data_IF_974713911747
#
_entry.id   IF_974713911747
#
_cell.length_a   1.000
_cell.length_b   1.000
_cell.length_c   1.000
_cell.angle_alpha   90.00
_cell.angle_beta   90.00
_cell.angle_gamma   90.00
#
_symmetry.space_group_name_H-M   'P 1'
#
loop_
_entity.id
_entity.type
_entity.pdbx_description
1 polymer ?
#
# COMPACT_ATOMS: atom_id res chain seq x y z
N UNK A 1 21.83 28.45 33.60
CA UNK A 1 21.16 27.33 33.31
C UNK A 1 19.18 27.52 32.91
N UNK A 2 19.50 27.79 31.96
CA UNK A 2 18.32 28.67 31.27
C UNK A 2 17.26 27.70 30.38
N UNK A 3 18.17 26.79 29.29
CA UNK A 3 17.74 26.27 28.30
C UNK A 3 16.71 25.22 28.89
N UNK A 4 16.10 24.90 29.71
CA UNK A 4 15.24 23.57 29.90
C UNK A 4 13.49 24.59 29.84
N UNK A 5 14.16 25.44 30.13
CA UNK A 5 12.48 26.57 31.15
C UNK A 5 11.54 26.63 29.94
N UNK A 6 11.35 26.72 28.60
CA UNK A 6 10.30 27.34 27.53
C UNK A 6 10.11 26.13 26.18
N UNK A 7 9.75 25.12 26.61
CA UNK A 7 9.24 24.18 25.64
C UNK A 7 7.68 23.87 26.35
N UNK A 8 6.34 24.29 25.55
CA UNK A 8 5.12 24.40 25.72
C UNK A 8 4.52 23.52 25.85
N UNK A 9 5.11 21.79 26.38
CA UNK A 9 4.41 20.59 26.52
C UNK A 9 2.87 20.78 26.36
N UNK A 10 2.58 21.39 27.07
CA UNK A 10 0.98 21.61 27.58
C UNK A 10 0.06 22.40 25.86
N UNK A 11 0.63 23.10 26.00
CA UNK A 11 0.31 23.81 24.59
C UNK A 11 0.79 22.38 22.95
N UNK A 12 1.61 22.10 22.96
CA UNK A 12 1.80 21.00 22.53
C UNK A 12 0.87 19.46 22.29
N UNK A 13 0.86 19.14 23.47
CA UNK A 13 -0.16 18.30 23.53
C UNK A 13 -1.56 18.79 23.31
N UNK A 14 -2.33 19.68 23.40
CA UNK A 14 -3.24 20.02 23.21
C UNK A 14 -3.27 20.44 21.61
N UNK A 15 -2.12 20.93 21.26
CA UNK A 15 -2.20 21.25 19.33
C UNK A 15 -2.36 19.61 18.76
N UNK A 16 -1.61 18.90 19.43
CA UNK A 16 -1.83 16.99 19.04
C UNK A 16 -2.81 16.36 19.02
N UNK A 17 -3.63 16.93 20.33
CA UNK A 17 -4.96 16.22 20.45
C UNK A 17 -5.88 16.77 19.82
N UNK A 18 -6.21 18.01 18.94
CA UNK A 18 -6.80 18.85 18.25
C UNK A 18 -6.81 18.38 16.51
N UNK A 19 -5.43 17.57 16.62
CA UNK A 19 -4.91 17.60 15.31
C UNK A 19 -5.81 16.14 15.00
N UNK A 20 -5.28 15.28 15.73
CA UNK A 20 -5.90 14.25 16.16
C UNK A 20 -7.18 13.93 16.25
N UNK A 21 -8.16 14.90 16.65
CA UNK A 21 -9.30 14.79 16.69
C UNK A 21 -10.43 15.08 15.61
N UNK A 22 -9.36 16.17 14.91
CA UNK A 22 -9.59 16.97 13.97
C UNK A 22 -9.52 15.47 12.53
N UNK A 23 -8.35 14.87 12.12
CA UNK A 23 -8.10 14.14 11.40
C UNK A 23 -9.33 12.95 11.65
N UNK A 24 -9.44 12.54 12.88
CA UNK A 24 -10.81 11.62 13.11
C UNK A 24 -11.84 11.70 12.98
N UNK A 25 -12.34 12.93 12.70
CA UNK A 25 -13.68 13.60 11.95
C UNK A 25 -13.74 13.80 10.68
N UNK A 26 -12.51 13.63 10.08
CA UNK A 26 -12.04 14.14 8.56
C UNK A 26 -11.98 12.32 7.85
N UNK A 27 -11.91 11.29 8.96
CA UNK A 27 -11.43 9.95 8.21
C UNK A 27 -13.07 9.81 8.39
N UNK A 28 -13.92 9.92 9.43
CA UNK A 28 -15.09 9.15 9.68
C UNK A 28 -16.09 10.15 8.60
N UNK A 29 -15.68 11.47 8.01
CA UNK A 29 -16.46 11.78 6.74
C UNK A 29 -16.09 10.77 5.26
N UNK A 30 -15.00 11.08 5.41
CA UNK A 30 -14.22 10.15 3.91
C UNK A 30 -14.79 8.59 4.01
N UNK A 31 -15.23 7.65 5.70
CA UNK A 31 -15.57 6.80 5.38
C UNK A 31 -17.14 6.70 5.46
N UNK A 32 -17.85 7.82 5.76
CA UNK A 32 -19.07 7.35 5.87
C UNK A 32 -19.77 8.04 4.16
N UNK A 33 -19.11 9.09 3.57
CA UNK A 33 -19.38 9.99 2.52
C UNK A 33 -18.97 9.39 1.44
N UNK A 34 -17.78 9.84 0.91
CA UNK A 34 -16.46 9.42 0.02
C UNK A 34 -16.58 7.87 -0.45
N UNK A 35 -16.54 6.94 0.19
CA UNK A 35 -15.79 6.19 -0.39
C UNK A 35 -17.69 5.34 -0.64
N UNK A 36 -19.03 5.47 0.48
CA UNK A 36 -19.91 4.77 -0.35
C UNK A 36 -20.18 5.57 -2.24
N UNK A 37 -20.04 6.71 -2.23
CA UNK A 37 -20.41 7.68 -3.44
C UNK A 37 -19.58 7.34 -4.82
N UNK A 38 -17.87 7.15 -4.31
CA UNK A 38 -17.26 6.23 -5.61
C UNK A 38 -18.29 5.38 -5.57
N UNK A 39 -18.48 4.10 -4.85
CA UNK A 39 -18.21 3.20 -5.02
C UNK A 39 -19.65 3.03 -5.76
N UNK A 40 -20.78 3.88 -6.12
CA UNK A 40 -21.83 3.67 -6.47
C UNK A 40 -21.81 4.30 -7.46
N UNK A 41 -20.79 5.63 -7.95
CA UNK A 41 -20.31 5.90 -9.41
C UNK A 41 -19.77 5.18 -9.96
N UNK A 42 -19.10 4.37 -9.42
CA UNK A 42 -18.13 3.02 -10.25
C UNK A 42 -19.29 2.10 -10.74
N UNK A 43 -20.02 1.82 -9.91
CA UNK A 43 -21.29 0.89 -10.16
C UNK A 43 -21.98 1.19 -11.20
N UNK A 44 -22.45 2.85 -11.16
CA UNK A 44 -23.19 3.34 -12.27
C UNK A 44 -22.70 3.71 -13.35
N UNK A 45 -21.23 3.31 -13.44
CA UNK A 45 -20.09 3.47 -15.19
C UNK A 45 -20.03 1.93 -15.36
N UNK A 46 -20.04 0.70 -14.66
CA UNK A 46 -19.99 -0.27 -14.97
C UNK A 46 -21.05 -0.58 -15.62
N UNK A 47 -22.24 0.08 -14.82
CA UNK A 47 -23.94 -0.47 -16.14
C UNK A 47 -23.77 0.39 -17.33
N UNK A 48 -23.78 1.46 -16.89
CA UNK A 48 -23.39 2.16 -18.40
C UNK A 48 -22.58 1.15 -19.73
N UNK A 49 -21.46 1.07 -19.21
CA UNK A 49 -20.29 0.69 -20.03
C UNK A 49 -20.59 -0.98 -20.41
N UNK A 50 -21.88 -1.29 -19.54
CA UNK A 50 -21.94 -2.88 -19.81
C UNK A 50 -23.10 -2.59 -21.12
N UNK A 51 -24.38 -1.81 -21.01
CA UNK A 51 -25.20 -1.60 -21.64
C UNK A 51 -24.93 -1.21 -22.81
N UNK A 52 -23.85 -0.22 -23.11
CA UNK A 52 -22.87 0.30 -24.56
C UNK A 52 -22.06 -0.92 -24.96
N UNK A 53 -21.64 -1.38 -24.24
CA UNK A 53 -21.37 -3.46 -25.19
C UNK A 53 -22.05 -3.93 -25.43
N UNK A 54 -23.21 -4.25 -25.03
CA UNK A 54 -24.56 -4.49 -25.95
C UNK A 54 -25.18 -4.14 -26.58
N UNK A 55 -24.81 -2.75 -26.51
CA UNK A 55 -25.77 -1.52 -28.02
C UNK A 55 -24.94 -1.73 -29.11
N UNK A 56 -23.58 -2.02 -28.97
CA UNK A 56 -22.38 -1.76 -30.08
C UNK A 56 -21.76 -3.08 -30.17
N UNK A 57 -22.42 -4.26 -29.93
CA UNK A 57 -22.34 -5.51 -30.28
C UNK A 57 -22.68 -5.60 -32.22
N UNK A 58 -21.59 -5.73 -32.78
CA UNK A 58 -21.02 -6.10 -34.41
C UNK A 58 -19.52 -5.93 -34.12
N UNK A 59 -18.91 -7.10 -34.61
CA UNK A 59 -18.06 -7.45 -34.71
C UNK A 59 -16.58 -6.39 -35.01
N UNK A 60 -16.43 -5.39 -34.25
CA UNK A 60 -15.40 -4.46 -34.34
C UNK A 60 -14.54 -4.25 -33.22
N UNK A 61 -13.12 -3.96 -33.55
CA UNK A 61 -11.47 -3.60 -33.18
C UNK A 61 -11.99 -3.00 -32.18
N UNK A 62 -12.90 -1.80 -31.94
CA UNK A 62 -13.31 -1.51 -31.02
C UNK A 62 -14.11 -2.14 -29.38
N UNK A 63 -14.13 -2.97 -29.78
CA UNK A 63 -15.16 -4.21 -28.77
C UNK A 63 -13.45 -4.81 -28.22
N UNK A 64 -12.54 -5.14 -28.59
CA UNK A 64 -11.51 -5.71 -27.68
C UNK A 64 -10.94 -4.62 -27.22
N UNK A 65 -10.74 -3.17 -27.08
CA UNK A 65 -10.19 -2.14 -26.87
C UNK A 65 -11.13 -2.26 -25.72
N UNK A 66 -12.49 -1.65 -25.58
CA UNK A 66 -13.06 -2.19 -25.16
C UNK A 66 -13.26 -2.68 -23.67
N UNK A 67 -13.11 -4.33 -24.13
CA UNK A 67 -13.13 -4.89 -23.43
C UNK A 67 -11.69 -5.00 -22.37
N UNK A 68 -10.43 -4.94 -22.79
CA UNK A 68 -9.21 -4.79 -22.40
C UNK A 68 -8.90 -3.17 -21.09
N UNK A 69 -10.12 -2.18 -22.00
CA UNK A 69 -9.77 -1.22 -20.80
C UNK A 69 -10.89 -1.60 -19.94
N UNK A 70 -11.78 -2.42 -19.90
CA UNK A 70 -12.96 -2.87 -18.79
C UNK A 70 -11.90 -3.33 -17.69
N UNK A 71 -11.28 -4.21 -18.49
CA UNK A 71 -10.45 -5.53 -17.30
C UNK A 71 -10.16 -4.69 -17.00
N UNK A 72 -9.35 -3.68 -17.05
CA UNK A 72 -8.13 -3.10 -16.41
C UNK A 72 -8.60 -2.31 -14.94
N UNK A 73 -9.82 -1.50 -15.56
CA UNK A 73 -10.52 -0.43 -14.89
C UNK A 73 -11.22 -1.14 -13.65
N UNK A 74 -11.24 -2.51 -14.13
CA UNK A 74 -11.99 -3.75 -12.90
C UNK A 74 -10.63 -4.05 -11.69
N UNK A 75 -9.44 -4.21 -12.60
CA UNK A 75 -8.29 -4.44 -11.47
C UNK A 75 -8.01 -3.58 -10.65
N UNK A 76 -7.84 -1.54 -11.55
CA UNK A 76 -7.82 -0.76 -10.52
C UNK A 76 -8.62 -0.81 -9.32
N UNK A 77 -10.02 -1.28 -9.97
CA UNK A 77 -11.07 -0.91 -8.89
C UNK A 77 -10.87 -1.66 -7.63
N UNK A 78 -10.17 -3.12 -8.02
CA UNK A 78 -9.81 -3.70 -6.84
C UNK A 78 -8.46 -3.58 -6.25
N UNK A 79 -7.75 -3.04 -7.02
CA UNK A 79 -6.27 -2.19 -6.09
C UNK A 79 -7.22 -0.84 -5.22
N UNK A 80 -7.90 -0.37 -5.39
CA UNK A 80 -8.05 1.08 -4.94
C UNK A 80 -9.17 0.57 -3.95
N UNK A 81 -10.15 -1.18 -3.81
CA UNK A 81 -10.75 -1.28 -2.31
C UNK A 81 -9.78 -2.15 -1.60
N UNK A 82 -8.71 -2.67 -2.15
CA UNK A 82 -8.03 -3.16 -1.53
C UNK A 82 -7.49 -2.33 -0.57
N UNK A 83 -6.62 -1.21 -0.91
CA UNK A 83 -6.19 0.45 -0.07
C UNK A 83 -7.41 0.91 0.70
N UNK A 84 -8.72 0.65 0.09
CA UNK A 84 -9.39 1.71 0.99
C UNK A 84 -9.89 0.61 2.10
N UNK A 85 -10.00 -0.54 2.43
CA UNK A 85 -10.06 -1.47 3.08
C UNK A 85 -9.33 -2.11 4.02
N UNK A 86 -7.68 -1.78 3.74
CA UNK A 86 -6.96 -1.25 4.33
C UNK A 86 -6.48 -0.06 5.40
N UNK A 87 -7.20 0.96 4.54
CA UNK A 87 -7.21 1.96 4.85
C UNK A 87 -8.72 2.24 6.39
N UNK A 88 -9.52 1.67 6.04
CA UNK A 88 -10.43 1.41 6.83
C UNK A 88 -10.19 0.88 8.07
N UNK A 89 -9.62 -0.25 7.98
CA UNK A 89 -9.17 -1.02 9.25
C UNK A 89 -7.59 -0.56 10.03
N UNK A 90 -6.79 0.66 9.23
CA UNK A 90 -5.63 0.82 9.83
C UNK A 90 -5.48 2.81 9.47
N UNK A 91 -6.38 3.76 9.82
CA UNK A 91 -6.44 4.70 9.84
C UNK A 91 -5.34 5.76 10.11
N UNK A 92 -4.25 5.31 11.17
CA UNK A 92 -3.44 5.42 11.46
C UNK A 92 -2.05 5.65 10.38
N UNK A 93 -2.45 4.51 9.37
CA UNK A 93 -1.54 4.53 8.35
C UNK A 93 -1.77 5.65 7.30
N UNK A 94 -2.31 6.67 7.71
CA UNK A 94 -2.82 8.03 6.74
C UNK A 94 -1.08 8.94 7.55
N UNK A 95 -1.10 9.36 9.05
CA UNK A 95 -0.68 9.67 9.50
C UNK A 95 0.84 9.02 9.55
N UNK A 96 1.07 8.05 10.01
CA UNK A 96 2.27 7.74 10.04
C UNK A 96 2.90 6.78 8.69
N UNK A 97 2.17 6.65 7.72
CA UNK A 97 2.94 5.85 6.69
C UNK A 97 2.46 4.98 6.48
N UNK A 98 2.76 4.08 5.38
CA UNK A 98 2.45 2.37 5.20
C UNK A 98 3.45 1.71 6.15
N UNK A 99 3.02 0.92 7.16
CA UNK A 99 3.86 0.35 8.28
C UNK A 99 4.67 -0.96 6.72
N UNK A 100 5.84 -0.74 6.63
CA UNK A 100 6.71 -2.21 6.29
C UNK A 100 5.73 -3.34 6.79
N UNK A 101 5.63 -4.22 5.77
CA UNK A 101 5.35 -5.69 6.08
C UNK A 101 6.46 -6.43 6.49
N UNK A 102 6.88 -6.91 7.73
CA UNK A 102 8.17 -7.50 8.10
C UNK A 102 8.25 -8.60 7.41
N UNK A 103 7.64 -9.19 6.14
CA UNK A 103 7.83 -10.03 5.72
C UNK A 103 9.05 -9.97 4.68
N UNK A 104 9.78 -9.13 4.63
CA UNK A 104 11.41 -8.55 4.28
C UNK A 104 12.41 -8.89 5.00
N UNK A 105 12.14 -9.71 6.14
CA UNK A 105 13.17 -10.18 6.55
C UNK A 105 14.04 -11.41 4.91
N UNK A 106 15.12 -10.86 4.67
CA UNK A 106 16.04 -11.38 3.88
C UNK A 106 16.18 -13.00 4.03
N UNK A 107 16.35 -14.04 3.21
CA UNK A 107 17.19 -15.07 3.73
C UNK A 107 18.06 -14.96 4.23
N UNK A 108 18.32 -15.20 5.79
CA UNK A 108 19.31 -15.20 6.40
C UNK A 108 20.52 -15.89 5.25
N UNK A 109 21.57 -15.15 4.82
CA UNK A 109 23.03 -15.13 5.18
C UNK A 109 23.29 -16.43 5.40
N UNK A 110 23.66 -17.25 5.12
CA UNK A 110 24.35 -18.38 6.04
C UNK A 110 26.15 -18.07 6.21
N UNK A 111 26.31 -18.28 7.47
CA UNK A 111 27.33 -17.56 7.80
C UNK A 111 28.53 -19.06 7.21
N UNK A 112 29.11 -18.88 5.75
CA UNK A 112 30.23 -19.49 5.91
C UNK A 112 31.71 -19.65 6.84
N UNK A 113 31.78 -20.85 7.51
CA UNK A 113 33.01 -20.68 8.54
C UNK A 113 34.10 -20.93 7.32
N UNK A 114 34.94 -19.91 7.57
CA UNK A 114 36.39 -19.57 6.89
C UNK A 114 37.45 -19.67 8.51
N UNK A 115 38.10 -20.68 8.97
CA UNK A 115 38.76 -20.75 10.09
C UNK A 115 39.62 -21.57 9.88
N UNK A 116 41.38 -21.55 9.37
CA UNK A 116 41.99 -22.62 9.19
C UNK A 116 42.80 -23.12 10.35
N UNK A 117 44.04 -23.74 10.88
CA UNK A 117 44.82 -24.22 9.62
C UNK A 117 45.74 -25.42 10.29
N UNK A 118 46.42 -26.17 9.45
CA UNK A 118 47.82 -27.43 9.76
C UNK A 118 47.53 -29.03 9.97
N UNK A 119 48.44 -29.30 8.76
CA UNK A 119 48.61 -30.55 9.09
C UNK A 119 49.59 -31.36 7.31
N UNK A 120 50.93 -31.04 7.42
CA UNK A 120 51.59 -32.22 7.25
C UNK A 120 51.99 -32.59 5.11
N UNK A 121 52.69 -31.72 4.33
CA UNK A 121 53.62 -32.51 4.00
C UNK A 121 53.40 -34.02 2.91
N UNK A 122 53.66 -34.10 1.65
CA UNK A 122 54.67 -34.99 1.18
C UNK A 122 54.73 -34.43 -0.59
N UNK A 123 55.72 -33.82 -0.72
CA UNK A 123 56.64 -34.33 -1.83
C UNK A 123 55.83 -34.51 -3.03
N UNK A 124 56.88 -33.94 -4.15
CA UNK A 124 56.35 -34.15 -5.85
C UNK A 124 57.46 -35.54 -6.03
N UNK A 125 56.52 -36.06 -7.24
CA UNK A 125 57.48 -36.68 -8.43
C UNK A 125 56.59 -36.55 -9.42
N UNK A 126 57.51 -36.04 -10.74
CA UNK A 126 57.61 -35.80 -12.01
C UNK A 126 58.21 -37.01 -12.52
N UNK A 127 57.51 -37.75 -13.79
CA UNK A 127 58.39 -37.70 -14.91
C UNK A 127 57.80 -36.93 -15.66
#
# INVERSE_FOLDING_TARGET
>A
MDKIHRIPFDSIGKHLDDSLANLDSTLKQVNGQVLPQVSETLKGAQGTLGSANHMLAGDSPLQQNLGATLQELQRMARSLRVLTDYLGVHPEALIRGRHADPAVHAPAAEPTPSAAPKGTASKGSKP
#
